data_IF_773672595832
#
_entry.id   IF_773672595832
#
_cell.length_a   1.000
_cell.length_b   1.000
_cell.length_c   1.000
_cell.angle_alpha   90.00
_cell.angle_beta   90.00
_cell.angle_gamma   90.00
#
_symmetry.space_group_name_H-M   'P 1'
#
loop_
_entity.id
_entity.type
_entity.pdbx_description
1 polymer ?
#
# COMPACT_ATOMS: atom_id res chain seq x y z
N UNK A 1 -32.40 39.83 16.86
CA UNK A 1 -31.56 39.96 15.32
C UNK A 1 -30.20 40.06 15.19
N UNK A 2 -30.06 38.33 15.46
CA UNK A 2 -28.44 38.39 15.15
C UNK A 2 -27.17 39.31 15.56
N UNK A 3 -26.76 38.08 16.95
CA UNK A 3 -25.51 37.78 17.06
C UNK A 3 -24.64 36.63 16.67
N UNK A 4 -24.59 36.95 15.60
CA UNK A 4 -23.57 35.18 15.01
C UNK A 4 -22.92 35.14 13.66
N UNK A 5 -22.06 36.22 14.09
CA UNK A 5 -21.19 35.96 12.66
C UNK A 5 -19.68 36.63 13.10
N UNK A 6 -19.16 36.15 14.12
CA UNK A 6 -18.07 37.06 14.63
C UNK A 6 -17.14 35.55 15.58
N UNK A 7 -16.79 34.60 14.62
CA UNK A 7 -16.06 33.75 15.23
C UNK A 7 -15.05 33.45 14.08
N UNK A 8 -14.78 34.00 13.02
CA UNK A 8 -13.18 34.14 12.27
C UNK A 8 -11.85 33.31 13.49
N UNK A 9 -12.17 31.84 13.02
CA UNK A 9 -11.35 30.94 13.86
C UNK A 9 -9.60 31.36 13.16
N UNK A 10 -9.50 32.08 14.31
CA UNK A 10 -7.50 32.64 14.02
C UNK A 10 -7.35 31.28 13.58
N UNK A 11 -7.18 31.03 12.52
CA UNK A 11 -5.77 30.31 11.32
C UNK A 11 -4.73 30.65 12.54
N UNK A 12 -4.60 29.67 13.35
CA UNK A 12 -2.95 29.23 14.00
C UNK A 12 -1.67 29.62 12.86
N UNK A 13 -1.19 30.58 12.60
CA UNK A 13 -0.42 30.89 11.75
C UNK A 13 1.04 30.32 11.59
N UNK A 14 1.24 29.07 12.47
CA UNK A 14 2.00 28.49 13.03
C UNK A 14 2.74 27.01 11.95
N UNK A 15 0.76 26.38 11.45
CA UNK A 15 0.71 25.45 10.31
C UNK A 15 1.11 25.60 9.07
N UNK A 16 2.37 24.86 8.42
CA UNK A 16 2.45 25.26 6.86
C UNK A 16 1.21 25.14 5.84
N UNK A 17 1.26 25.24 5.21
CA UNK A 17 -0.22 25.30 3.79
C UNK A 17 -0.55 24.00 3.66
N UNK A 18 0.43 23.53 3.13
CA UNK A 18 0.61 22.15 2.77
C UNK A 18 -0.10 20.81 3.89
N UNK A 19 0.22 20.77 4.94
CA UNK A 19 -0.18 20.07 6.35
C UNK A 19 -1.57 20.53 6.93
N UNK A 20 -2.20 21.67 6.55
CA UNK A 20 -3.18 22.59 6.25
C UNK A 20 -4.12 21.24 5.00
N UNK A 21 -3.82 21.54 3.99
CA UNK A 21 -4.45 20.68 2.76
C UNK A 21 -4.50 19.46 3.20
N UNK A 22 -3.50 18.26 3.84
CA UNK A 22 -3.36 17.12 4.08
C UNK A 22 -4.40 16.65 4.86
N UNK A 23 -4.97 17.97 6.15
CA UNK A 23 -5.34 17.65 7.27
C UNK A 23 -7.06 17.94 6.72
N UNK A 24 -7.24 18.37 5.15
CA UNK A 24 -8.77 18.43 4.97
C UNK A 24 -8.48 17.31 3.94
N UNK A 25 -7.97 16.92 3.25
CA UNK A 25 -8.07 15.89 2.48
C UNK A 25 -8.38 14.40 3.87
N UNK A 26 -7.68 14.53 4.77
CA UNK A 26 -8.15 13.23 6.36
C UNK A 26 -9.49 13.31 6.37
N UNK A 27 -10.00 14.44 6.82
CA UNK A 27 -11.34 14.94 6.98
C UNK A 27 -12.36 14.32 6.17
N UNK A 28 -12.21 14.65 4.89
CA UNK A 28 -12.59 14.61 3.23
C UNK A 28 -12.64 12.89 2.98
N UNK A 29 -12.33 11.91 3.74
CA UNK A 29 -12.18 10.79 3.68
C UNK A 29 -12.87 9.95 5.00
N UNK A 30 -13.31 10.87 5.77
CA UNK A 30 -13.96 10.14 7.42
C UNK A 30 -12.92 10.36 8.21
N UNK A 31 -11.79 10.29 7.95
CA UNK A 31 -10.90 9.91 9.29
C UNK A 31 -10.21 10.87 9.85
N UNK A 32 -10.90 10.92 11.54
CA UNK A 32 -11.42 12.15 12.16
C UNK A 32 -10.09 11.48 13.53
N UNK A 33 -9.39 10.95 13.73
CA UNK A 33 -8.16 10.31 14.66
C UNK A 33 -7.18 9.92 14.17
N UNK A 34 -6.40 9.80 13.92
CA UNK A 34 -4.70 9.50 13.06
C UNK A 34 -3.68 10.34 14.58
N UNK A 35 -2.46 9.36 14.32
CA UNK A 35 -1.08 10.19 14.60
C UNK A 35 -0.89 11.41 13.70
N UNK A 36 -0.59 12.28 14.48
CA UNK A 36 0.62 13.29 13.86
C UNK A 36 1.29 13.03 12.80
N UNK A 37 2.48 11.97 13.49
CA UNK A 37 3.32 11.13 12.31
C UNK A 37 2.86 11.20 10.78
N UNK A 38 1.41 10.28 10.61
CA UNK A 38 0.82 10.32 9.63
C UNK A 38 0.99 11.47 8.72
N UNK A 39 0.59 12.48 8.79
CA UNK A 39 0.69 14.00 8.06
C UNK A 39 2.18 13.82 7.86
N UNK A 40 3.17 13.59 8.61
CA UNK A 40 4.64 13.84 8.18
C UNK A 40 5.04 12.73 7.26
N UNK A 41 4.78 11.58 6.87
CA UNK A 41 4.64 10.45 6.43
C UNK A 41 4.48 11.11 5.09
N UNK A 42 3.16 11.08 5.26
CA UNK A 42 2.11 11.44 3.38
C UNK A 42 2.90 12.72 2.86
N UNK A 43 3.62 13.78 3.81
CA UNK A 43 4.41 14.87 3.07
C UNK A 43 5.81 14.57 2.67
N UNK A 44 6.55 13.64 3.32
CA UNK A 44 7.80 12.72 2.63
C UNK A 44 7.08 12.14 1.78
N UNK A 45 5.97 11.27 1.33
CA UNK A 45 5.55 10.79 0.29
C UNK A 45 5.24 11.47 -0.52
N UNK A 46 4.65 12.59 -0.38
CA UNK A 46 3.95 12.97 -1.96
C UNK A 46 5.37 14.12 -2.50
N UNK A 47 6.18 14.08 -1.76
CA UNK A 47 7.52 15.10 -2.05
C UNK A 47 8.02 13.98 -3.04
N UNK A 48 8.41 12.43 -2.61
CA UNK A 48 9.08 11.67 -3.09
C UNK A 48 8.79 10.93 -3.94
N UNK A 49 7.08 10.81 -4.59
CA UNK A 49 6.39 10.82 -5.40
C UNK A 49 6.41 11.55 -6.62
N UNK A 50 6.12 12.62 -6.16
CA UNK A 50 6.50 13.98 -7.16
C UNK A 50 7.96 13.77 -8.21
N UNK A 51 8.89 13.90 -6.85
CA UNK A 51 10.41 14.54 -7.53
C UNK A 51 10.53 13.01 -8.23
N UNK A 52 10.20 12.12 -8.35
CA UNK A 52 10.08 10.97 -8.78
C UNK A 52 9.81 10.48 -10.04
N UNK A 53 8.18 11.19 -10.33
CA UNK A 53 7.84 11.10 -11.46
C UNK A 53 7.99 12.43 -12.35
N UNK A 54 9.03 13.50 -11.76
CA UNK A 54 9.32 14.64 -13.08
C UNK A 54 10.67 14.42 -12.92
N UNK A 55 11.26 13.54 -12.69
CA UNK A 55 12.95 12.67 -12.95
C UNK A 55 12.45 11.80 -14.14
N UNK A 56 11.32 10.44 -13.85
CA UNK A 56 11.26 9.76 -14.90
C UNK A 56 10.81 10.64 -16.55
N UNK A 57 10.05 11.82 -16.19
CA UNK A 57 9.40 12.54 -17.11
C UNK A 57 10.34 13.28 -17.94
N UNK A 58 11.68 13.58 -17.81
CA UNK A 58 12.45 14.10 -17.76
C UNK A 58 13.65 13.49 -18.70
N UNK A 59 13.61 12.22 -17.91
CA UNK A 59 14.51 10.82 -18.76
C UNK A 59 13.33 10.79 -20.42
N UNK A 60 12.19 10.70 -20.34
CA UNK A 60 11.40 10.57 -21.57
C UNK A 60 11.17 11.49 -22.23
N UNK A 61 11.31 12.73 -22.05
CA UNK A 61 11.26 14.07 -22.69
C UNK A 61 13.10 14.08 -23.41
N UNK A 62 13.64 13.63 -22.98
CA UNK A 62 15.48 13.40 -23.16
C UNK A 62 15.42 12.56 -24.57
N UNK A 63 14.63 11.30 -24.21
CA UNK A 63 14.61 10.04 -25.11
C UNK A 63 13.93 10.84 -26.38
N UNK A 64 12.98 11.55 -26.60
CA UNK A 64 11.74 12.05 -27.34
C UNK A 64 12.72 13.93 -27.88
N UNK A 65 14.01 13.46 -27.88
CA UNK A 65 14.77 14.74 -28.52
C UNK A 65 14.67 15.96 -27.84
N UNK A 66 13.55 15.81 -26.66
CA UNK A 66 13.62 17.63 -26.76
C UNK A 66 15.27 17.47 -25.74
N UNK A 67 15.48 19.12 -24.88
CA UNK A 67 16.30 19.50 -24.14
C UNK A 67 16.43 19.01 -23.43
N UNK A 68 17.45 18.94 -22.42
CA UNK A 68 17.62 18.44 -21.27
C UNK A 68 17.17 19.22 -20.02
N UNK A 69 16.56 18.75 -19.20
CA UNK A 69 15.72 19.84 -18.14
C UNK A 69 13.82 19.68 -18.53
N UNK A 70 13.42 19.74 -19.55
CA UNK A 70 12.76 19.83 -20.17
C UNK A 70 11.39 19.07 -20.04
N UNK A 71 10.72 19.13 -19.26
CA UNK A 71 9.58 18.25 -18.81
C UNK A 71 7.68 18.76 -19.53
N UNK A 72 7.61 17.73 -20.58
CA UNK A 72 6.53 17.43 -21.24
C UNK A 72 5.02 16.88 -20.04
N UNK A 73 4.13 17.49 -20.55
CA UNK A 73 2.58 16.82 -20.00
C UNK A 73 2.68 15.12 -20.24
N UNK A 74 2.75 14.91 -22.01
CA UNK A 74 3.00 13.78 -22.00
C UNK A 74 3.56 13.45 -21.51
N UNK A 75 5.29 13.14 -21.38
CA UNK A 75 6.43 12.64 -20.31
C UNK A 75 5.80 12.42 -19.17
N UNK A 76 5.34 13.13 -18.56
CA UNK A 76 4.59 12.95 -17.31
C UNK A 76 3.26 11.96 -17.59
N UNK A 77 2.30 12.00 -18.06
CA UNK A 77 1.43 10.62 -18.73
C UNK A 77 2.17 9.53 -18.34
N UNK A 78 3.09 9.45 -19.25
CA UNK A 78 4.02 8.40 -19.51
C UNK A 78 4.83 7.70 -17.67
N UNK A 79 5.33 8.66 -17.27
CA UNK A 79 6.10 8.74 -15.94
C UNK A 79 4.84 7.81 -15.23
N UNK A 80 3.83 8.37 -14.82
CA UNK A 80 2.76 7.79 -14.28
C UNK A 80 2.24 6.28 -14.76
N UNK A 81 1.40 6.55 -15.82
CA UNK A 81 1.84 5.21 -16.06
C UNK A 81 2.55 4.17 -15.86
N UNK A 82 4.28 4.29 -16.48
CA UNK A 82 4.85 3.00 -15.99
C UNK A 82 4.53 2.64 -14.29
N UNK A 83 4.56 3.74 -13.51
CA UNK A 83 4.47 3.08 -12.28
C UNK A 83 3.12 2.91 -11.54
N UNK A 84 2.72 2.11 -12.52
CA UNK A 84 1.06 2.11 -12.12
C UNK A 84 0.57 0.48 -11.95
N UNK A 85 1.70 -0.31 -12.19
CA UNK A 85 1.63 -1.56 -12.17
C UNK A 85 2.28 -1.45 -10.55
N UNK A 86 3.24 -0.83 -10.28
CA UNK A 86 3.58 -0.91 -8.61
C UNK A 86 2.81 -0.73 -7.44
N UNK A 87 1.13 0.05 -8.19
CA UNK A 87 0.02 0.39 -7.34
C UNK A 87 -1.23 -0.52 -7.11
N UNK A 88 -1.98 -0.48 -6.33
CA UNK A 88 -2.92 -1.71 -6.15
C UNK A 88 -4.00 -1.43 -7.25
N UNK A 89 -4.19 -2.09 -8.24
CA UNK A 89 -5.23 -2.08 -9.35
C UNK A 89 -6.08 -3.25 -8.75
N UNK A 90 -7.22 -2.89 -9.05
CA UNK A 90 -8.46 -3.69 -9.02
C UNK A 90 -8.28 -4.84 -9.63
N UNK A 91 -8.35 -5.92 -9.57
CA UNK A 91 -8.08 -7.41 -9.81
C UNK A 91 -9.26 -7.09 -11.42
N UNK A 92 -8.81 -7.31 -12.72
CA UNK A 92 -9.68 -7.85 -13.43
C UNK A 92 -10.59 -8.77 -13.36
N UNK A 93 -11.90 -8.58 -13.65
CA UNK A 93 -13.26 -9.47 -13.28
C UNK A 93 -13.04 -10.58 -14.45
N UNK A 94 -12.47 -10.38 -15.11
CA UNK A 94 -12.64 -12.10 -16.01
C UNK A 94 -11.35 -12.90 -15.52
N UNK A 95 -10.27 -12.19 -15.08
CA UNK A 95 -9.81 -13.31 -14.49
C UNK A 95 -9.90 -13.80 -12.92
N UNK A 96 -10.24 -13.08 -12.74
CA UNK A 96 -11.23 -13.53 -11.11
C UNK A 96 -12.19 -14.49 -11.83
N UNK A 97 -12.85 -14.60 -13.00
CA UNK A 97 -13.82 -15.32 -13.05
C UNK A 97 -13.48 -16.65 -13.77
N UNK A 98 -12.23 -16.46 -14.08
CA UNK A 98 -11.82 -17.66 -15.05
C UNK A 98 -10.98 -18.65 -13.80
N UNK A 99 -10.99 -17.74 -12.63
CA UNK A 99 -10.32 -18.87 -11.59
C UNK A 99 -11.45 -19.18 -10.71
N UNK A 100 -11.99 -18.43 -10.50
CA UNK A 100 -13.60 -18.77 -10.23
C UNK A 100 -13.95 -20.02 -10.86
N UNK A 101 -14.08 -20.38 -12.24
CA UNK A 101 -14.49 -21.53 -12.67
C UNK A 101 -13.36 -22.77 -12.46
N UNK A 102 -12.38 -22.44 -12.44
CA UNK A 102 -10.86 -23.35 -12.99
C UNK A 102 -11.61 -23.98 -11.04
N UNK A 103 -11.60 -23.22 -9.83
CA UNK A 103 -11.36 -23.95 -8.61
C UNK A 103 -12.97 -24.15 -8.61
N UNK A 104 -13.90 -24.06 -9.11
CA UNK A 104 -15.59 -24.35 -8.27
C UNK A 104 -15.92 -25.28 -9.29
N UNK A 105 -15.22 -26.12 -10.04
CA UNK A 105 -15.12 -26.91 -11.21
C UNK A 105 -14.81 -28.19 -10.38
N UNK A 106 -14.09 -28.17 -9.32
CA UNK A 106 -14.06 -29.52 -8.38
C UNK A 106 -15.57 -29.78 -7.38
N UNK A 107 -16.07 -30.89 -7.19
CA UNK A 107 -16.58 -31.24 -6.00
C UNK A 107 -16.83 -31.17 -4.90
N UNK A 108 -17.16 -30.44 -3.58
CA UNK A 108 -16.86 -30.81 -2.31
C UNK A 108 -16.76 -31.68 -2.08
N UNK A 109 -15.62 -31.48 -1.20
CA UNK A 109 -15.01 -33.45 -0.38
C UNK A 109 -16.79 -33.79 -0.02
N UNK A 110 -16.69 -34.97 -0.15
CA UNK A 110 -17.56 -35.91 0.96
C UNK A 110 -17.60 -35.48 2.65
N UNK A 111 -18.30 -35.14 3.00
CA UNK A 111 -18.77 -35.05 4.62
C UNK A 111 -18.92 -35.93 5.34
N UNK A 112 -17.65 -36.13 6.02
CA UNK A 112 -17.49 -36.56 7.29
C UNK A 112 -18.06 -36.62 8.75
N UNK A 113 -19.46 -36.88 8.48
CA UNK A 113 -19.77 -36.77 9.82
C UNK A 113 -19.42 -37.57 10.93
N UNK A 114 -18.46 -36.95 11.36
CA UNK A 114 -17.77 -37.38 13.05
C UNK A 114 -18.49 -36.29 13.83
N UNK A 115 -18.56 -36.72 15.29
CA UNK A 115 -18.12 -35.31 16.18
C UNK A 115 -17.19 -34.42 16.31
N UNK A 116 -16.95 -33.81 16.18
CA UNK A 116 -15.54 -32.63 15.78
C UNK A 116 -15.62 -32.03 14.49
N UNK A 117 -14.48 -31.25 14.76
CA UNK A 117 -13.74 -30.43 13.59
C UNK A 117 -12.55 -31.56 12.91
N UNK A 118 -13.00 -32.16 11.93
CA UNK A 118 -12.03 -32.86 10.93
C UNK A 118 -10.83 -31.93 10.30
N UNK A 119 -9.81 -32.55 11.41
CA UNK A 119 -8.19 -32.05 11.30
C UNK A 119 -7.82 -32.65 10.23
N UNK A 120 -6.44 -31.96 9.76
CA UNK A 120 -6.14 -32.21 8.38
C UNK A 120 -5.01 -33.72 8.89
N UNK A 121 -4.63 -34.68 8.56
CA UNK A 121 -3.70 -35.77 8.57
C UNK A 121 -2.69 -35.10 9.26
N UNK A 122 -2.18 -35.60 10.27
CA UNK A 122 -1.17 -35.60 10.81
C UNK A 122 0.31 -34.82 10.66
N UNK A 123 0.87 -35.02 9.30
CA UNK A 123 1.81 -34.71 8.04
C UNK A 123 1.92 -33.39 8.17
N UNK A 124 0.30 -32.79 7.91
CA UNK A 124 -0.01 -31.25 7.35
C UNK A 124 -0.26 -30.24 8.85
N UNK A 125 -0.20 -31.15 9.97
CA UNK A 125 -0.40 -30.06 11.22
C UNK A 125 1.00 -30.02 11.69
N UNK A 126 0.93 -28.66 11.98
CA UNK A 126 1.62 -27.87 12.59
C UNK A 126 2.03 -27.75 14.12
N UNK A 127 1.77 -29.22 14.37
CA UNK A 127 2.40 -29.57 15.83
C UNK A 127 3.48 -29.89 16.32
N UNK A 128 3.84 -30.63 15.06
CA UNK A 128 5.51 -31.14 15.59
C UNK A 128 6.51 -30.11 15.58
N UNK A 129 7.25 -30.30 16.53
CA UNK A 129 7.91 -29.21 17.14
C UNK A 129 9.50 -29.25 15.91
N UNK A 130 9.14 -28.32 15.43
CA UNK A 130 10.00 -27.83 14.01
C UNK A 130 11.41 -27.31 14.00
N UNK A 131 12.02 -27.57 15.52
CA UNK A 131 13.29 -26.86 16.00
C UNK A 131 13.52 -28.11 16.86
N UNK A 132 15.13 -28.48 16.62
CA UNK A 132 16.10 -29.45 17.85
C UNK A 132 16.84 -28.55 18.57
N UNK A 133 16.58 -28.86 19.52
CA UNK A 133 17.89 -27.91 20.26
C UNK A 133 19.15 -29.34 20.48
N UNK A 134 20.16 -29.32 19.64
CA UNK A 134 21.36 -29.47 19.97
C UNK A 134 22.41 -28.90 20.89
N UNK A 135 22.70 -29.10 22.05
CA UNK A 135 23.40 -28.52 23.18
C UNK A 135 24.71 -28.70 22.67
N UNK A 136 25.34 -29.84 22.07
CA UNK A 136 26.78 -29.75 21.55
C UNK A 136 27.06 -29.15 20.47
N UNK A 137 26.32 -28.32 19.84
CA UNK A 137 26.86 -27.47 18.63
C UNK A 137 27.10 -26.31 18.74
N UNK A 138 27.54 -25.99 19.69
CA UNK A 138 27.80 -24.78 20.11
C UNK A 138 29.48 -24.95 20.79
N UNK A 139 29.42 -26.39 21.16
CA UNK A 139 31.20 -26.74 21.50
C UNK A 139 31.79 -26.97 20.79
N UNK A 140 31.43 -27.39 19.40
CA UNK A 140 32.55 -27.37 18.18
C UNK A 140 33.15 -26.64 17.55
N UNK A 141 32.50 -25.29 17.32
CA UNK A 141 33.08 -24.26 16.92
C UNK A 141 34.41 -23.19 17.54
N UNK A 142 34.74 -23.94 18.74
CA UNK A 142 35.61 -22.98 19.89
C UNK A 142 36.68 -24.00 19.79
N UNK A 143 37.32 -24.85 19.13
CA UNK A 143 38.38 -25.91 19.16
C UNK A 143 38.92 -25.60 17.49
#
# INVERSE_FOLDING_TARGET
MDTSRANGLAADNSQPQDVATVHQLLRSMGVDDFEPRVVNQLMDFMYKYTTDILLDAEVFSEHAGRAAGHVDLNGVTLAIQSRTASYAQPPPQDRVAELAKLYNDVPLPDMVVKPGLPLPPDVKQVTAPNWQYDPTHQYQQQR
#
